data_IF_785837643926
#
_entry.id   IF_785837643926
#
_cell.length_a   1.000
_cell.length_b   1.000
_cell.length_c   1.000
_cell.angle_alpha   90.00
_cell.angle_beta   90.00
_cell.angle_gamma   90.00
#
_symmetry.space_group_name_H-M   'P 1'
#
loop_
_entity.id
_entity.type
_entity.pdbx_description
1 polymer ?
#
# COMPACT_ATOMS: atom_id res chain seq x y z
N UNK A 1 -27.51 -34.97 -3.11
CA UNK A 1 -27.36 -33.60 -2.92
C UNK A 1 -26.21 -33.37 -2.01
N UNK A 2 -25.26 -34.17 -2.32
CA UNK A 2 -23.94 -34.17 -1.49
C UNK A 2 -22.72 -33.29 -2.14
N UNK A 3 -22.53 -32.83 -3.38
CA UNK A 3 -21.00 -32.22 -3.89
C UNK A 3 -21.60 -30.72 -3.96
N UNK A 4 -22.47 -30.40 -3.28
CA UNK A 4 -22.45 -28.46 -3.61
C UNK A 4 -22.12 -27.98 -2.35
N UNK A 5 -21.88 -28.00 -1.09
CA UNK A 5 -21.06 -27.69 0.26
C UNK A 5 -19.82 -27.51 0.26
N UNK A 6 -19.15 -28.48 -0.83
CA UNK A 6 -17.93 -28.06 -1.16
C UNK A 6 -16.97 -26.72 -1.40
N UNK A 7 -17.16 -25.85 -1.55
CA UNK A 7 -16.82 -24.46 -1.86
C UNK A 7 -17.16 -23.27 -1.01
N UNK A 8 -17.76 -23.64 0.35
CA UNK A 8 -17.31 -22.38 1.01
C UNK A 8 -16.10 -22.37 2.42
N UNK A 9 -15.18 -21.81 1.55
CA UNK A 9 -13.82 -22.31 2.89
C UNK A 9 -13.65 -21.62 3.94
N UNK A 10 -14.58 -20.47 3.82
CA UNK A 10 -14.42 -19.35 5.14
C UNK A 10 -15.53 -18.85 5.70
N UNK A 11 -16.62 -19.44 5.01
CA UNK A 11 -17.91 -18.76 5.28
C UNK A 11 -18.83 -17.73 5.13
N UNK A 12 -17.44 -16.77 4.30
CA UNK A 12 -17.70 -15.71 4.40
C UNK A 12 -17.13 -14.45 5.10
N UNK A 13 -16.74 -13.15 5.42
CA UNK A 13 -16.44 -12.42 6.51
C UNK A 13 -17.28 -12.72 7.79
N UNK A 14 -16.98 -12.50 8.57
CA UNK A 14 -17.55 -12.53 9.90
C UNK A 14 -18.66 -11.85 10.03
N UNK A 15 -20.38 -12.16 11.06
CA UNK A 15 -21.18 -11.15 10.47
C UNK A 15 -21.21 -10.10 11.43
N UNK A 16 -20.45 -10.36 12.92
CA UNK A 16 -20.00 -8.96 13.38
C UNK A 16 -19.30 -8.15 13.09
N UNK A 17 -18.14 -8.19 12.03
CA UNK A 17 -17.04 -7.54 11.43
C UNK A 17 -18.26 -6.49 10.65
N UNK A 18 -18.95 -7.63 9.87
CA UNK A 18 -20.25 -6.82 8.83
C UNK A 18 -21.20 -5.69 9.49
N UNK A 19 -21.36 -6.12 10.95
CA UNK A 19 -22.11 -5.07 11.67
C UNK A 19 -21.61 -3.68 12.20
N UNK A 20 -20.40 -4.08 12.29
CA UNK A 20 -19.35 -2.75 13.21
C UNK A 20 -18.68 -2.24 12.00
N UNK A 21 -18.63 -2.84 10.38
CA UNK A 21 -18.21 -1.68 9.79
C UNK A 21 -19.32 -1.02 8.76
N UNK A 22 -20.33 -1.71 9.08
CA UNK A 22 -21.58 -1.03 8.31
C UNK A 22 -22.15 0.01 9.53
N UNK A 23 -22.39 -0.23 10.87
CA UNK A 23 -22.76 0.77 11.65
C UNK A 23 -21.73 2.01 11.13
N UNK A 24 -20.51 1.79 11.71
CA UNK A 24 -19.49 3.00 11.53
C UNK A 24 -19.07 3.98 9.79
N UNK A 25 -19.54 3.13 9.16
CA UNK A 25 -19.67 3.87 7.85
C UNK A 25 -20.84 4.42 7.72
N UNK A 26 -22.02 3.96 8.01
CA UNK A 26 -22.92 4.43 7.88
C UNK A 26 -23.09 6.05 8.50
N UNK A 27 -22.44 6.15 9.56
CA UNK A 27 -22.08 7.64 9.69
C UNK A 27 -20.58 8.38 9.39
N UNK A 28 -19.52 7.80 9.25
CA UNK A 28 -18.20 8.36 9.15
C UNK A 28 -17.62 7.81 7.91
N UNK A 29 -18.15 7.70 6.82
CA UNK A 29 -17.90 7.22 5.81
C UNK A 29 -16.80 8.64 5.04
N UNK A 30 -17.58 9.38 4.73
CA UNK A 30 -17.06 10.84 4.15
C UNK A 30 -15.57 11.32 5.01
N UNK A 31 -16.08 11.20 6.14
CA UNK A 31 -14.55 12.07 6.96
C UNK A 31 -13.55 10.87 7.34
N UNK A 32 -13.80 9.47 7.38
CA UNK A 32 -12.60 8.35 6.84
C UNK A 32 -12.20 8.31 5.62
N UNK A 33 -12.65 8.45 4.90
CA UNK A 33 -12.06 8.69 3.18
C UNK A 33 -10.96 10.09 3.38
N UNK A 34 -11.99 11.54 3.68
CA UNK A 34 -10.83 12.43 3.91
C UNK A 34 -9.68 12.37 4.60
N UNK A 35 -9.72 11.67 5.32
CA UNK A 35 -8.87 11.25 6.49
C UNK A 35 -8.06 10.19 5.84
N UNK A 36 -8.11 9.17 5.09
CA UNK A 36 -7.38 8.26 4.46
C UNK A 36 -6.20 8.91 3.41
N UNK A 37 -7.27 9.63 2.58
CA UNK A 37 -6.85 10.23 1.19
C UNK A 37 -5.72 11.55 1.97
N UNK A 38 -5.72 11.90 3.04
CA UNK A 38 -4.92 13.03 3.51
C UNK A 38 -3.84 12.20 4.26
N UNK A 39 -3.86 11.09 5.11
CA UNK A 39 -2.59 10.09 5.12
C UNK A 39 -1.88 9.79 4.27
N UNK A 40 -2.40 9.03 3.32
CA UNK A 40 -1.97 8.73 2.37
C UNK A 40 -1.50 9.63 1.16
N UNK A 41 -2.06 10.95 0.49
CA UNK A 41 -0.69 12.07 -0.03
C UNK A 41 0.24 12.14 1.29
N UNK A 42 0.24 12.91 2.53
CA UNK A 42 1.34 12.76 3.55
C UNK A 42 2.10 11.81 3.02
N UNK A 43 2.63 10.54 3.36
CA UNK A 43 3.12 9.63 3.01
C UNK A 43 3.98 9.68 1.61
N UNK A 44 2.89 9.85 0.41
CA UNK A 44 3.27 10.01 -1.14
C UNK A 44 4.01 11.02 -1.14
N UNK A 45 3.90 12.40 -0.71
CA UNK A 45 4.79 13.85 -0.48
C UNK A 45 6.28 13.41 0.25
N UNK A 46 5.96 12.57 1.65
CA UNK A 46 7.34 12.81 2.29
C UNK A 46 8.12 11.10 1.43
N UNK A 47 7.99 10.31 1.20
CA UNK A 47 8.63 9.28 0.26
C UNK A 47 8.93 9.90 -1.05
N UNK A 48 8.67 10.71 -1.85
CA UNK A 48 9.30 11.38 -2.73
C UNK A 48 10.29 12.69 -2.68
N UNK A 49 9.45 13.34 -1.10
CA UNK A 49 10.85 14.40 -0.92
C UNK A 49 12.14 13.14 -0.57
N UNK A 50 12.22 12.42 0.15
CA UNK A 50 12.91 11.70 0.59
C UNK A 50 13.85 10.82 -0.74
N UNK A 51 13.25 10.30 -1.88
CA UNK A 51 13.76 10.28 -2.89
C UNK A 51 14.28 11.24 -3.70
N UNK A 52 13.98 12.14 -3.94
CA UNK A 52 14.77 13.34 -4.31
C UNK A 52 15.83 13.52 -3.49
N UNK A 53 15.94 13.86 -2.30
CA UNK A 53 16.97 14.25 -1.26
C UNK A 53 18.07 13.11 -1.38
N UNK A 54 17.52 11.91 -1.30
CA UNK A 54 18.79 10.84 -0.93
C UNK A 54 19.36 10.51 -2.32
N UNK A 55 18.48 9.91 -3.34
CA UNK A 55 18.90 9.19 -4.82
C UNK A 55 19.00 9.65 -6.41
N UNK A 56 18.18 11.29 -5.67
CA UNK A 56 18.38 12.61 -6.67
C UNK A 56 17.94 12.18 -8.45
N UNK A 57 19.31 12.33 -9.07
CA UNK A 57 19.00 12.03 -10.49
C UNK A 57 18.86 10.45 -10.77
N UNK A 58 19.39 9.90 -9.93
CA UNK A 58 20.31 8.44 -10.13
C UNK A 58 19.12 7.74 -9.91
N UNK A 59 17.91 8.38 -9.70
CA UNK A 59 16.48 7.12 -10.06
C UNK A 59 15.45 7.90 -10.40
N UNK A 60 14.70 7.63 -11.19
CA UNK A 60 13.66 8.06 -11.99
C UNK A 60 11.90 7.78 -11.70
N UNK A 61 11.06 8.37 -11.13
CA UNK A 61 9.63 7.92 -10.61
C UNK A 61 8.99 9.83 -10.67
N UNK A 62 7.59 8.88 -10.71
CA UNK A 62 6.26 10.09 -11.42
C UNK A 62 6.00 9.83 -9.75
N UNK A 63 5.27 11.32 -9.36
CA UNK A 63 4.42 11.37 -8.13
C UNK A 63 3.43 10.65 -8.43
N UNK A 64 2.93 9.45 -8.07
CA UNK A 64 1.12 9.34 -8.21
C UNK A 64 0.60 10.04 -7.33
N UNK A 65 -0.68 9.97 -8.53
CA UNK A 65 -2.16 10.60 -8.64
C UNK A 65 -2.88 10.24 -7.02
N UNK A 66 -2.74 8.69 -6.72
CA UNK A 66 -3.38 8.08 -5.59
C UNK A 66 -2.86 6.76 -5.38
N UNK A 67 -3.58 5.86 -4.73
CA UNK A 67 -2.93 4.85 -4.57
C UNK A 67 -2.54 4.61 -3.46
N UNK A 68 -2.01 3.55 -3.06
CA UNK A 68 -0.83 3.13 -1.87
C UNK A 68 0.78 2.99 -2.65
N UNK A 69 1.22 3.01 -3.59
CA UNK A 69 2.66 2.39 -4.23
C UNK A 69 2.89 3.68 -4.92
N UNK A 70 4.58 3.81 -4.82
CA UNK A 70 5.37 4.61 -5.93
C UNK A 70 6.24 3.20 -6.32
N UNK A 71 6.30 3.90 -7.72
CA UNK A 71 7.10 3.16 -8.49
C UNK A 71 8.34 3.66 -8.93
N UNK A 72 9.36 3.66 -8.66
CA UNK A 72 10.79 3.64 -8.87
C UNK A 72 11.35 2.90 -9.92
N UNK A 73 11.97 4.06 -10.97
CA UNK A 73 12.94 2.84 -11.88
C UNK A 73 14.41 3.31 -11.36
N UNK A 74 15.10 2.11 -11.32
CA UNK A 74 16.52 2.06 -10.85
C UNK A 74 17.61 2.39 -12.36
N UNK A 75 19.09 2.86 -12.15
CA UNK A 75 19.37 3.01 -13.37
C UNK A 75 20.25 1.72 -14.19
N UNK A 76 20.63 1.78 -14.94
CA UNK A 76 21.22 0.67 -15.75
C UNK A 76 22.24 -0.12 -15.49
N UNK A 77 22.03 -0.76 -15.34
CA UNK A 77 23.04 -2.08 -14.43
C UNK A 77 23.08 -2.24 -12.74
N UNK A 78 21.89 -1.75 -12.29
CA UNK A 78 21.48 -2.17 -10.90
C UNK A 78 20.39 -3.13 -11.20
N UNK A 79 20.81 -4.30 -10.83
CA UNK A 79 19.30 -4.97 -10.25
C UNK A 79 18.80 -4.93 -9.14
N UNK A 80 17.31 -5.07 -9.11
CA UNK A 80 16.52 -4.60 -8.21
C UNK A 80 16.79 -5.50 -7.12
N UNK A 81 17.19 -7.34 -7.36
CA UNK A 81 17.14 -8.44 -6.55
C UNK A 81 18.51 -7.75 -5.30
N UNK A 82 19.32 -7.03 -6.20
CA UNK A 82 20.68 -6.88 -5.16
C UNK A 82 19.94 -5.86 -4.32
N UNK A 83 19.85 -4.75 -4.52
CA UNK A 83 19.19 -3.89 -4.00
C UNK A 83 18.36 -3.87 -2.90
N UNK A 84 17.41 -5.11 -2.74
CA UNK A 84 16.00 -5.57 -2.07
C UNK A 84 17.54 -6.67 -0.83
N UNK A 85 18.24 -7.13 -1.57
CA UNK A 85 19.20 -7.96 -0.18
C UNK A 85 20.11 -7.10 0.48
N UNK A 86 20.67 -6.38 -0.23
CA UNK A 86 21.69 -5.11 0.62
C UNK A 86 20.61 -4.41 1.91
N UNK A 87 19.19 -4.03 1.00
CA UNK A 87 18.44 -3.61 1.76
C UNK A 87 17.59 -4.20 3.89
N UNK A 88 17.93 -5.41 3.08
CA UNK A 88 17.54 -6.31 3.98
C UNK A 88 18.70 -6.61 5.19
N UNK A 89 19.75 -6.56 4.48
CA UNK A 89 21.09 -6.61 5.68
C UNK A 89 21.00 -5.17 6.57
N UNK A 90 20.79 -4.17 5.97
CA UNK A 90 20.91 -3.37 6.55
C UNK A 90 19.66 -2.82 8.22
N UNK A 91 18.49 -3.66 7.67
CA UNK A 91 17.40 -4.08 8.16
C UNK A 91 15.76 -3.25 7.49
N UNK A 92 16.26 -3.16 6.46
CA UNK A 92 14.89 -2.26 5.77
C UNK A 92 14.23 -3.01 4.60
N UNK A 93 13.12 -3.49 5.06
CA UNK A 93 12.52 -3.84 4.22
C UNK A 93 11.31 -3.33 3.26
N UNK A 94 12.00 -3.31 1.91
CA UNK A 94 11.86 -2.81 0.52
C UNK A 94 10.67 -3.20 -0.40
#
# INVERSE_FOLDING_TARGET
MSRLISRKTDAGTGVMDQMIVGDYFSKHYDEHIQDMRGALKRKCNVLSAALREHFGPLVDFEEPRGGMYLWVKLPPGIDSRDLVQTALEEGDRL
#
